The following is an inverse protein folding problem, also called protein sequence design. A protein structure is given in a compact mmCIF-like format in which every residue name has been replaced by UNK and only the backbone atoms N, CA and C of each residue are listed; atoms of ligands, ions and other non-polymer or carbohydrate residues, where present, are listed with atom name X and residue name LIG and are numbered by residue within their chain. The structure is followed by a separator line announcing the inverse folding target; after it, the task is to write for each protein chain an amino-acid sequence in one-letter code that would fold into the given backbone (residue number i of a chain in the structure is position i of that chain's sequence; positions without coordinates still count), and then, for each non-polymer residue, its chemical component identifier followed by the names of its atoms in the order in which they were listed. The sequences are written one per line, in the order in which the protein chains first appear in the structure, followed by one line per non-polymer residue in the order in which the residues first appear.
data_IF_294668894754
#
_entry.id   IF_294668894754
#
_cell.length_a   1.000
_cell.length_b   1.000
_cell.length_c   1.000
_cell.angle_alpha   90.00
_cell.angle_beta   90.00
_cell.angle_gamma   90.00
#
_symmetry.space_group_name_H-M   'P 1'
#
loop_
_entity.id
_entity.type
_entity.pdbx_description
1 polymer ?
#
# COMPACT_ATOMS: atom_id res chain seq x y z
N UNK A 1 -0.04 12.93 12.30
CA UNK A 1 1.62 12.72 12.12
C UNK A 1 2.71 13.82 10.87
N UNK A 2 3.27 13.60 10.77
CA UNK A 2 4.07 14.69 9.51
C UNK A 2 4.42 14.05 8.26
N UNK A 3 3.95 14.68 7.89
CA UNK A 3 4.63 14.23 6.11
C UNK A 3 5.72 13.35 5.39
N UNK A 4 5.65 12.27 5.85
CA UNK A 4 6.40 11.62 5.62
C UNK A 4 7.00 11.54 3.62
N UNK A 5 6.09 11.57 3.15
CA UNK A 5 6.44 11.32 1.42
C UNK A 5 7.15 12.26 1.26
N UNK A 6 7.33 13.62 1.51
CA UNK A 6 8.22 14.31 0.69
C UNK A 6 9.95 14.59 1.36
N UNK A 7 10.47 13.38 2.34
CA UNK A 7 11.75 13.06 2.31
C UNK A 7 12.51 11.86 1.82
N UNK A 8 13.50 12.54 1.07
CA UNK A 8 14.00 12.28 -0.26
C UNK A 8 14.84 11.15 0.35
N UNK A 9 15.24 10.80 1.38
CA UNK A 9 16.31 9.87 2.01
C UNK A 9 15.67 8.94 2.32
N UNK A 10 14.29 8.82 2.49
CA UNK A 10 13.35 7.83 3.33
C UNK A 10 13.31 6.10 2.44
N UNK A 11 13.94 5.24 2.40
CA UNK A 11 14.03 4.25 1.90
C UNK A 11 12.91 3.22 2.22
N UNK A 12 12.50 3.06 3.59
CA UNK A 12 11.70 2.05 4.46
C UNK A 12 11.20 3.18 5.36
N UNK A 13 9.63 2.60 5.60
CA UNK A 13 9.16 3.23 6.53
C UNK A 13 8.46 1.62 7.21
N UNK A 14 8.38 1.63 8.31
CA UNK A 14 7.61 0.35 9.16
C UNK A 14 6.56 1.13 10.25
N UNK A 15 5.39 0.71 9.81
CA UNK A 15 4.15 1.43 10.77
C UNK A 15 3.97 -0.11 11.48
N UNK A 16 4.22 -0.47 12.62
CA UNK A 16 3.39 -1.02 13.83
C UNK A 16 2.48 -0.49 15.16
N UNK A 17 1.96 -1.61 15.63
CA UNK A 17 0.61 -0.75 17.11
C UNK A 17 0.58 0.04 16.91
N UNK A 18 -0.36 0.24 16.39
CA UNK A 18 -1.92 1.40 16.33
C UNK A 18 -2.90 0.61 16.41
N UNK A 19 -3.08 0.76 17.94
CA UNK A 19 -4.72 0.02 18.47
C UNK A 19 -6.04 1.28 17.92
N UNK A 20 -5.15 2.10 17.19
CA UNK A 20 -6.46 3.04 17.33
C UNK A 20 -6.70 3.29 15.58
N UNK A 21 -5.60 2.78 14.29
CA UNK A 21 -5.86 3.25 13.14
C UNK A 21 -6.45 2.18 12.47
N UNK A 22 -7.96 2.91 12.29
CA UNK A 22 -9.00 1.86 11.48
C UNK A 22 -8.56 2.60 10.02
N UNK A 23 -8.63 3.42 9.81
CA UNK A 23 -7.98 3.55 8.04
C UNK A 23 -6.39 4.72 7.63
N UNK A 24 -6.08 4.00 6.99
CA UNK A 24 -4.46 4.97 6.55
C UNK A 24 -4.64 5.38 5.35
N UNK A 25 -5.39 6.50 5.03
CA UNK A 25 -5.47 7.16 4.15
C UNK A 25 -3.62 7.62 3.32
N UNK A 26 -3.65 8.40 2.22
CA UNK A 26 -2.50 8.75 1.52
C UNK A 26 -2.04 10.15 2.83
N UNK A 27 -2.60 10.53 3.24
CA UNK A 27 -2.16 12.18 4.30
C UNK A 27 -1.25 11.80 5.06
N UNK A 28 -0.90 10.85 5.48
CA UNK A 28 0.37 10.10 5.89
C UNK A 28 2.02 10.18 5.09
N UNK A 29 1.56 10.75 3.71
CA UNK A 29 2.13 10.44 2.76
C UNK A 29 2.26 11.97 2.40
N UNK A 30 2.21 13.12 3.02
CA UNK A 30 2.18 14.33 2.92
C UNK A 30 1.14 14.93 1.83
N UNK A 31 0.55 14.57 0.91
CA UNK A 31 -0.15 15.31 -0.10
C UNK A 31 -1.09 15.92 0.75
N UNK A 32 -0.61 17.30 0.38
CA UNK A 32 -1.43 18.75 0.47
C UNK A 32 -2.47 18.50 -0.90
N UNK A 33 -3.74 18.87 -0.56
CA UNK A 33 -4.53 19.26 -1.25
C UNK A 33 -4.34 20.38 -2.53
N UNK A 34 -3.75 20.97 -1.55
CA UNK A 34 -3.73 21.96 -2.82
C UNK A 34 -2.40 22.95 -3.68
N UNK A 35 -1.54 21.94 -4.03
CA UNK A 35 -0.36 22.28 -5.19
C UNK A 35 -0.32 21.14 -5.78
N UNK A 36 -1.20 21.48 -7.04
CA UNK A 36 -0.90 20.36 -8.26
C UNK A 36 0.22 20.73 -9.03
N UNK A 37 1.55 19.88 -8.81
CA UNK A 37 2.32 19.54 -9.39
C UNK A 37 2.64 17.91 -9.89
N UNK A 38 3.45 17.47 -11.00
CA UNK A 38 3.81 16.27 -11.08
C UNK A 38 5.16 15.86 -10.15
N UNK A 39 4.31 15.74 -8.63
CA UNK A 39 5.56 15.39 -7.57
C UNK A 39 5.95 13.80 -7.66
N UNK A 40 6.25 13.29 -7.38
CA UNK A 40 6.96 11.92 -7.00
C UNK A 40 6.87 11.99 -5.22
N UNK A 41 5.85 11.46 -4.37
CA UNK A 41 5.85 11.24 -3.68
C UNK A 41 7.15 9.88 -3.08
N UNK A 42 7.47 10.36 -2.10
CA UNK A 42 8.75 8.90 -1.76
C UNK A 42 9.78 8.04 -2.98
N UNK A 43 10.28 9.37 -3.68
CA UNK A 43 11.17 9.26 -4.48
C UNK A 43 12.30 8.13 -4.47
N UNK A 44 12.81 7.79 -3.15
CA UNK A 44 14.02 6.49 -3.76
C UNK A 44 13.74 5.70 -2.38
N UNK A 45 12.09 5.35 -2.08
CA UNK A 45 11.54 4.31 -1.09
C UNK A 45 10.99 2.85 -1.57
N UNK A 46 11.66 1.77 -0.89
CA UNK A 46 12.23 0.48 -1.88
C UNK A 46 10.78 -0.50 -0.50
N UNK A 47 10.81 0.37 0.93
CA UNK A 47 10.38 -1.21 1.66
C UNK A 47 9.09 -0.39 2.61
N UNK A 48 8.23 -1.11 2.47
CA UNK A 48 6.69 -0.94 3.40
C UNK A 48 6.58 -1.90 3.96
N UNK A 49 6.04 -1.95 5.46
CA UNK A 49 6.23 -2.84 6.70
C UNK A 49 4.73 -2.39 7.29
N UNK A 50 3.81 -2.95 7.99
CA UNK A 50 2.44 -3.38 8.21
C UNK A 50 2.51 -4.02 9.71
N UNK A 51 2.57 -4.08 10.62
CA UNK A 51 3.26 -4.85 11.58
C UNK A 51 1.61 -5.13 12.56
N UNK A 52 0.80 -6.11 12.70
CA UNK A 52 0.31 -5.70 14.44
C UNK A 52 -0.50 -4.06 14.15
N UNK A 53 -1.47 -4.06 13.18
CA UNK A 53 -2.62 -3.48 12.91
C UNK A 53 -3.50 -3.62 12.97
N UNK A 54 -4.32 -4.47 14.05
CA UNK A 54 -5.50 -4.75 14.63
C UNK A 54 -6.63 -4.70 13.99
N UNK A 55 -6.62 -2.84 14.12
CA UNK A 55 -8.05 -2.42 13.72
C UNK A 55 -8.07 -2.00 12.27
N UNK A 56 -6.87 -1.77 11.58
CA UNK A 56 -6.67 -1.15 10.46
C UNK A 56 -7.68 -2.12 9.43
N UNK A 57 -8.94 -1.21 9.01
CA UNK A 57 -9.68 -1.83 7.97
C UNK A 57 -9.76 -1.68 6.10
N UNK A 58 -8.94 -0.33 6.23
CA UNK A 58 -9.03 0.31 4.92
C UNK A 58 -7.80 1.03 4.49
N UNK A 59 -7.24 0.94 3.70
CA UNK A 59 -5.75 1.06 3.26
C UNK A 59 -6.58 2.20 1.64
N UNK A 60 -6.84 3.55 2.27
CA UNK A 60 -7.15 4.48 1.22
C UNK A 60 -6.30 5.15 0.48
N UNK A 61 -6.40 4.86 -1.19
CA UNK A 61 -5.63 5.49 -2.03
C UNK A 61 -6.34 6.25 -2.70
N UNK A 62 -5.30 7.30 -3.61
CA UNK A 62 -5.82 8.21 -4.41
C UNK A 62 -6.80 7.67 -5.50
N UNK A 63 -6.71 5.84 -5.82
CA UNK A 63 -7.79 5.21 -6.67
C UNK A 63 -9.71 5.47 -6.60
N UNK A 64 -9.74 6.14 -5.54
CA UNK A 64 -11.13 6.74 -5.34
C UNK A 64 -11.36 7.76 -6.10
N UNK A 65 -10.59 8.72 -6.15
CA UNK A 65 -10.52 10.01 -6.92
C UNK A 65 -10.51 9.78 -8.15
N UNK A 66 -10.45 8.61 -9.01
CA UNK A 66 -10.20 8.24 -10.51
C UNK A 66 -11.56 8.91 -11.25
N UNK A 67 -12.61 9.04 -9.67
CA UNK A 67 -13.94 9.64 -10.49
C UNK A 67 -14.32 11.15 -10.83
N UNK A 68 -13.42 11.78 -9.83
CA UNK A 68 -13.19 13.20 -9.71
C UNK A 68 -12.56 13.78 -10.94
N UNK A 69 -11.54 13.92 -11.02
CA UNK A 69 -10.74 14.69 -11.41
C UNK A 69 -9.68 14.13 -12.49
N UNK A 70 -9.57 14.33 -13.82
CA UNK A 70 -8.58 13.71 -14.96
C UNK A 70 -7.37 14.39 -14.97
N UNK A 71 -6.82 14.87 -13.85
CA UNK A 71 -5.44 15.31 -13.90
C UNK A 71 -4.94 15.54 -12.00
N UNK A 72 -4.87 14.32 -11.91
CA UNK A 72 -3.78 13.59 -11.26
C UNK A 72 -2.89 13.08 -11.86
N UNK A 73 -1.58 13.24 -11.86
CA UNK A 73 -0.29 12.87 -12.48
C UNK A 73 0.82 12.16 -11.48
N UNK A 74 0.71 12.78 -10.11
CA UNK A 74 1.55 12.30 -9.35
C UNK A 74 1.84 10.76 -9.16
N UNK A 75 3.12 10.47 -9.10
CA UNK A 75 3.15 8.77 -8.58
C UNK A 75 4.17 8.39 -7.11
N UNK A 76 2.83 7.80 -6.91
CA UNK A 76 3.46 7.40 -5.17
C UNK A 76 4.36 6.05 -5.26
N UNK A 77 5.45 6.48 -4.50
CA UNK A 77 6.44 5.41 -4.36
C UNK A 77 6.55 4.36 -5.43
N UNK A 78 7.19 5.05 -6.64
CA UNK A 78 7.72 4.51 -8.24
C UNK A 78 9.00 3.26 -7.85
N UNK A 79 9.38 3.72 -6.64
CA UNK A 79 10.79 2.60 -6.63
C UNK A 79 10.29 1.39 -5.91
N UNK A 80 8.91 1.13 -5.21
CA UNK A 80 8.78 0.22 -3.94
C UNK A 80 9.08 -1.11 -4.43
N UNK A 81 10.11 -1.85 -3.54
CA UNK A 81 10.40 -3.30 -4.07
C UNK A 81 10.14 -4.19 -2.92
N UNK A 82 9.83 -3.75 -2.35
CA UNK A 82 8.92 -4.86 -1.27
C UNK A 82 7.72 -4.56 -0.14
N UNK A 83 7.07 -5.08 -0.25
CA UNK A 83 6.01 -4.55 0.77
C UNK A 83 5.27 -5.96 1.39
N UNK A 84 5.16 -5.64 3.02
CA UNK A 84 5.01 -6.77 4.11
C UNK A 84 3.57 -6.25 4.99
N UNK A 85 2.76 -7.45 5.28
CA UNK A 85 1.35 -7.29 5.39
C UNK A 85 1.33 -8.20 6.67
N UNK A 86 1.61 -7.99 7.63
CA UNK A 86 1.70 -9.24 8.78
C UNK A 86 0.75 -8.51 9.97
N UNK A 87 -0.31 -9.57 10.28
CA UNK A 87 -1.43 -9.19 11.63
C UNK A 87 -1.86 -8.10 11.28
N UNK A 88 -2.42 -8.31 10.02
CA UNK A 88 -3.75 -7.02 9.92
C UNK A 88 -5.23 -7.61 9.99
N UNK A 89 -5.36 -8.27 10.92
CA UNK A 89 -6.72 -8.89 10.32
C UNK A 89 -8.13 -8.39 9.57
N UNK A 90 -8.33 -6.99 10.00
CA UNK A 90 -9.49 -6.38 9.50
C UNK A 90 -9.32 -5.79 8.10
N UNK A 91 -8.26 -5.92 7.49
CA UNK A 91 -7.70 -5.08 5.85
C UNK A 91 -8.27 -5.48 5.18
N UNK A 92 -9.47 -4.51 4.06
CA UNK A 92 -10.10 -5.59 3.35
C UNK A 92 -9.50 -6.04 1.98
N UNK A 93 -8.61 -4.49 1.49
CA UNK A 93 -8.15 -4.47 0.21
C UNK A 93 -6.92 -3.51 0.22
N UNK A 94 -5.86 -3.98 -1.24
CA UNK A 94 -4.73 -3.67 -1.99
C UNK A 94 -5.35 -2.42 -2.75
N UNK A 95 -4.15 -1.59 -2.55
CA UNK A 95 -4.63 -0.40 -3.42
C UNK A 95 -3.96 -0.45 -4.62
N UNK A 96 -4.85 0.00 -5.96
CA UNK A 96 -5.04 0.05 -7.26
C UNK A 96 -3.75 0.60 -7.34
N UNK A 97 -3.10 1.65 -7.35
CA UNK A 97 -1.57 1.97 -7.77
C UNK A 97 -0.30 0.79 -7.92
N UNK A 98 -0.39 -0.40 -6.88
CA UNK A 98 0.40 -1.51 -6.78
C UNK A 98 0.70 -1.84 -8.21
N UNK A 99 -0.53 -1.82 -9.56
CA UNK A 99 -0.63 -2.19 -10.42
C UNK A 99 0.39 -1.96 -11.30
N UNK A 100 0.98 -0.62 -10.92
CA UNK A 100 1.59 -0.11 -11.76
C UNK A 100 3.13 0.10 -11.28
N UNK A 101 3.54 -0.57 -9.77
CA UNK A 101 4.44 -0.47 -9.62
C UNK A 101 5.40 -1.47 -9.31
N UNK A 102 7.16 -1.10 -9.57
CA UNK A 102 7.90 -2.82 -9.46
C UNK A 102 7.92 -3.33 -8.64
N UNK A 103 7.14 -3.82 -7.95
CA UNK A 103 6.93 -4.30 -6.56
C UNK A 103 7.65 -6.08 -6.65
N UNK A 104 8.48 -6.53 -6.30
CA UNK A 104 9.68 -7.77 -6.44
C UNK A 104 9.09 -8.86 -5.59
N UNK A 105 8.86 -7.97 -4.10
CA UNK A 105 7.87 -9.23 -2.97
C UNK A 105 6.69 -8.48 -2.27
N UNK A 106 6.07 -9.35 -2.22
CA UNK A 106 4.72 -8.80 -1.68
C UNK A 106 4.65 -10.25 -0.57
N UNK A 107 4.44 -10.01 0.84
CA UNK A 107 4.01 -10.62 1.74
C UNK A 107 3.17 -10.86 2.53
N UNK A 108 1.76 -11.31 2.54
CA UNK A 108 0.81 -10.94 3.87
C UNK A 108 0.73 -12.88 4.35
N UNK A 109 0.73 -12.20 6.09
CA UNK A 109 0.56 -13.62 6.71
C UNK A 109 -0.18 -12.62 7.72
N UNK A 110 -0.94 -13.50 8.39
CA UNK A 110 -2.26 -13.68 9.70
C UNK A 110 -3.05 -12.50 9.39
N UNK A 111 -3.46 -12.40 8.23
CA UNK A 111 -4.41 -11.15 7.36
C UNK A 111 -5.25 -11.65 6.80
N UNK A 112 -6.34 -12.69 7.00
CA UNK A 112 -7.29 -13.53 6.53
C UNK A 112 -7.87 -12.98 5.60
N UNK A 113 -9.00 -11.37 6.05
CA UNK A 113 -9.70 -11.13 4.78
C UNK A 113 -8.63 -10.49 3.47
N UNK A 114 -7.44 -10.11 3.88
CA UNK A 114 -6.60 -9.32 3.04
C UNK A 114 -6.15 -10.94 2.11
N UNK A 115 -5.82 -12.23 2.77
CA UNK A 115 -5.05 -12.93 1.90
C UNK A 115 -6.60 -13.74 1.06
N UNK A 116 -7.76 -13.65 1.67
CA UNK A 116 -8.44 -13.92 0.92
C UNK A 116 -8.81 -13.17 -0.28
N UNK A 117 -8.85 -12.30 -0.21
CA UNK A 117 -8.79 -10.85 -1.62
C UNK A 117 -7.74 -11.12 -2.64
N UNK A 118 -6.72 -11.32 -2.10
CA UNK A 118 -5.46 -11.89 -2.69
C UNK A 118 -5.43 -13.17 -3.37
N UNK A 119 -6.28 -14.09 -3.02
CA UNK A 119 -6.53 -15.32 -3.88
C UNK A 119 -6.38 -15.55 -5.51
N UNK A 120 -5.80 -16.49 -5.47
CA UNK A 120 -5.04 -16.61 -6.82
C UNK A 120 -6.23 -16.82 -7.86
N UNK A 121 -6.67 -16.10 -9.18
CA UNK A 121 -7.53 -16.48 -10.09
C UNK A 121 -9.16 -16.04 -9.49
N UNK A 122 -9.38 -15.91 -8.09
CA UNK A 122 -10.94 -15.51 -7.45
C UNK A 122 -10.79 -14.55 -7.00
N UNK A 123 -9.74 -14.07 -6.09
CA UNK A 123 -9.60 -12.53 -5.18
C UNK A 123 -9.89 -11.47 -6.18
N UNK A 124 -10.55 -10.39 -5.73
CA UNK A 124 -10.68 -9.05 -6.11
C UNK A 124 -9.06 -8.56 -6.92
N UNK A 125 -8.10 -8.54 -5.69
CA UNK A 125 -7.29 -7.91 -5.60
C UNK A 125 -6.16 -8.85 -6.24
N UNK A 126 -6.35 -10.23 -6.75
CA UNK A 126 -5.20 -10.72 -7.30
C UNK A 126 -4.74 -10.20 -8.42
N UNK A 127 -5.79 -9.34 -8.77
CA UNK A 127 -5.02 -8.65 -10.98
C UNK A 127 -4.72 -7.28 -10.34
N UNK A 128 -4.31 -6.77 -8.91
CA UNK A 128 -3.72 -5.89 -8.50
C UNK A 128 -1.81 -5.99 -8.33
N UNK A 129 -1.77 -7.77 -7.91
CA UNK A 129 -0.15 -8.18 -7.57
C UNK A 129 0.04 -10.03 -8.41
N UNK A 130 -0.72 -9.71 -9.43
CA UNK A 130 -0.30 -10.57 -10.41
C UNK A 130 0.57 -11.05 -11.40
N UNK A 131 1.08 -9.47 -11.28
CA UNK A 131 2.81 -9.02 -12.26
C UNK A 131 3.91 -9.52 -11.40
N UNK A 132 3.74 -9.54 -9.67
CA UNK A 132 4.44 -9.47 -8.73
C UNK A 132 5.19 -10.90 -8.90
N UNK A 133 6.92 -10.64 -8.78
CA UNK A 133 7.27 -12.17 -9.29
C UNK A 133 7.32 -12.85 -7.81
N UNK A 134 7.34 -12.54 -6.83
CA UNK A 134 7.51 -13.33 -5.38
C UNK A 134 6.49 -12.79 -4.49
N UNK A 135 5.27 -13.41 -4.81
CA UNK A 135 3.80 -13.72 -3.68
C UNK A 135 3.99 -14.68 -2.39
N UNK A 136 4.13 -14.37 -1.50
CA UNK A 136 4.06 -15.09 -0.64
C UNK A 136 2.25 -14.63 0.63
N UNK A 137 1.31 -15.88 0.44
CA UNK A 137 0.77 -15.60 1.04
C UNK A 137 0.39 -16.67 2.14
N UNK A 138 0.01 -16.65 3.43
CA UNK A 138 -0.09 -16.95 4.57
C UNK A 138 1.26 -17.96 4.55
N UNK A 139 2.40 -18.05 4.61
CA UNK A 139 3.39 -19.02 4.86
C UNK A 139 3.46 -19.40 3.46
N UNK A 140 2.91 -19.47 2.63
CA UNK A 140 2.74 -20.26 1.19
C UNK A 140 3.04 -19.66 -0.43
N UNK A 141 3.95 -20.15 -1.05
CA UNK A 141 3.98 -19.24 -2.70
C UNK A 141 2.91 -19.86 -3.26
N UNK A 142 2.64 -18.34 -3.97
CA UNK A 142 1.75 -18.55 -4.56
C UNK A 142 2.03 -17.97 -6.60
#
# INVERSE_FOLDING_TARGET
MPPLGKLPLLKSLTIKFSYGLKKAGVEFLGIESKNKKDDILFPNFKTLLFVNLGEWEEWIGIGEMKAAEEHWRSTIMPWLQVLRISNCPKLKSLLDFLCTTPLKDLEIDRSPILSQSCQRGIGEDWLKISHIPNIQIDFEHV
#
